data_IF_583203233999
#
_entry.id   IF_583203233999
#
_cell.length_a   1.000
_cell.length_b   1.000
_cell.length_c   1.000
_cell.angle_alpha   90.00
_cell.angle_beta   90.00
_cell.angle_gamma   90.00
#
_symmetry.space_group_name_H-M   'P 1'
#
loop_
_entity.id
_entity.type
_entity.pdbx_description
1 polymer ?
#
# COMPACT_ATOMS: atom_id res chain seq x y z
N UNK A 1 -65.80 46.00 34.36
CA UNK A 1 -66.03 45.12 35.65
C UNK A 1 -64.93 44.10 35.43
N UNK A 2 -64.05 44.43 36.73
CA UNK A 2 -63.03 43.69 37.71
C UNK A 2 -63.31 41.97 37.67
N UNK A 3 -62.93 40.93 37.97
CA UNK A 3 -61.59 40.91 38.14
C UNK A 3 -61.24 39.16 38.17
N UNK A 4 -59.78 38.73 38.36
CA UNK A 4 -59.17 37.95 38.94
C UNK A 4 -57.50 37.22 37.96
N UNK A 5 -56.22 37.50 38.19
CA UNK A 5 -55.47 37.15 39.68
C UNK A 5 -56.28 35.76 39.89
N UNK A 6 -54.96 34.83 39.92
CA UNK A 6 -53.67 34.93 40.13
C UNK A 6 -53.38 33.35 39.99
N UNK A 7 -51.76 32.95 39.73
CA UNK A 7 -51.03 32.36 40.90
C UNK A 7 -49.27 32.34 40.08
N UNK A 8 -47.99 32.74 40.30
CA UNK A 8 -47.31 32.06 41.70
C UNK A 8 -46.37 31.20 40.61
N UNK A 9 -45.06 30.96 40.32
CA UNK A 9 -44.37 30.18 41.20
C UNK A 9 -42.62 30.25 40.38
N UNK A 10 -41.63 30.62 41.98
CA UNK A 10 -40.44 30.32 41.65
C UNK A 10 -39.50 31.31 40.25
N UNK A 11 -38.73 31.79 41.16
CA UNK A 11 -37.01 31.84 40.53
C UNK A 11 -36.12 31.25 41.54
N UNK A 12 -35.68 30.34 41.10
CA UNK A 12 -34.39 29.59 42.33
C UNK A 12 -33.48 29.75 41.60
N UNK A 13 -32.33 29.95 41.33
CA UNK A 13 -30.63 29.53 41.97
C UNK A 13 -30.05 29.01 40.21
N UNK A 14 -28.67 29.85 39.90
CA UNK A 14 -27.05 29.68 40.48
C UNK A 14 -26.60 30.75 39.53
N UNK A 15 -25.79 31.09 39.93
CA UNK A 15 -24.18 32.16 39.60
C UNK A 15 -23.64 30.85 39.64
N UNK A 16 -22.64 30.66 38.40
CA UNK A 16 -21.58 29.81 38.80
C UNK A 16 -20.63 30.17 37.50
N UNK A 17 -19.37 30.64 38.38
CA UNK A 17 -17.83 31.17 37.25
C UNK A 17 -17.73 30.52 36.34
N UNK A 18 -17.05 30.89 35.33
CA UNK A 18 -16.43 30.75 34.02
C UNK A 18 -15.24 31.69 34.09
N UNK A 19 -14.02 31.45 34.75
CA UNK A 19 -12.79 31.94 34.44
C UNK A 19 -12.25 31.74 33.14
N UNK A 20 -12.09 32.64 32.53
CA UNK A 20 -11.58 32.42 31.38
C UNK A 20 -10.33 33.00 31.01
N UNK A 21 -9.60 31.51 31.33
CA UNK A 21 -7.92 31.68 31.22
C UNK A 21 -7.58 31.22 29.83
N UNK A 22 -6.56 32.94 29.58
CA UNK A 22 -6.10 33.20 28.52
C UNK A 22 -5.32 32.13 28.41
N UNK A 23 -4.66 31.26 27.38
CA UNK A 23 -3.42 30.29 27.62
C UNK A 23 -2.71 31.08 26.53
N UNK A 24 -1.36 31.06 26.90
CA UNK A 24 -0.25 32.27 26.40
C UNK A 24 0.05 30.92 25.41
N UNK A 25 -0.09 32.00 24.14
CA UNK A 25 0.70 31.13 22.94
C UNK A 25 2.17 30.67 22.90
N UNK A 26 2.53 29.37 23.27
CA UNK A 26 3.61 28.85 23.15
C UNK A 26 4.18 28.49 21.79
N UNK A 27 4.41 29.45 21.27
CA UNK A 27 5.62 28.92 20.14
C UNK A 27 6.81 27.54 20.76
N UNK A 28 6.52 26.45 20.14
CA UNK A 28 7.32 25.23 20.10
C UNK A 28 7.67 24.36 18.88
N UNK A 29 8.51 24.81 18.07
CA UNK A 29 9.87 24.02 17.44
C UNK A 29 8.85 22.81 16.77
N UNK A 30 8.71 23.08 15.51
CA UNK A 30 8.27 21.81 14.21
C UNK A 30 9.28 20.70 14.52
N UNK A 31 9.76 20.20 15.88
CA UNK A 31 10.00 18.70 16.17
C UNK A 31 8.83 17.75 16.37
N UNK A 32 7.33 18.08 16.92
CA UNK A 32 6.98 16.96 17.74
C UNK A 32 6.20 16.58 16.42
N UNK A 33 5.68 16.58 15.24
CA UNK A 33 4.96 15.87 14.13
C UNK A 33 5.25 14.64 13.16
N UNK A 34 6.95 14.50 14.29
CA UNK A 34 7.18 13.02 14.18
C UNK A 34 6.98 11.51 14.61
N UNK A 35 5.62 11.81 15.74
CA UNK A 35 5.32 11.08 16.24
C UNK A 35 3.77 10.32 16.15
N UNK A 36 3.43 10.20 15.01
CA UNK A 36 2.24 10.50 14.86
C UNK A 36 1.54 9.20 13.19
N UNK A 37 3.13 8.79 12.13
CA UNK A 37 3.24 7.94 11.06
C UNK A 37 2.70 6.83 11.52
N UNK A 38 2.34 5.83 10.98
CA UNK A 38 2.00 4.38 11.49
C UNK A 38 3.29 3.80 10.93
N UNK A 39 3.94 2.87 11.90
CA UNK A 39 4.23 1.24 11.98
C UNK A 39 4.15 0.69 10.89
N UNK A 40 4.68 0.07 9.65
CA UNK A 40 4.52 -0.57 8.73
C UNK A 40 5.52 -2.04 9.14
N UNK A 41 4.81 -2.95 8.73
CA UNK A 41 5.14 -3.91 9.45
C UNK A 41 5.75 -5.19 8.22
N UNK A 42 5.04 -5.11 7.04
CA UNK A 42 5.38 -5.55 5.78
C UNK A 42 6.23 -4.80 4.84
N UNK A 43 7.05 -5.44 4.30
CA UNK A 43 8.00 -4.46 3.30
C UNK A 43 7.09 -3.62 2.12
N UNK A 44 7.33 -2.40 2.18
CA UNK A 44 6.76 -1.79 1.61
C UNK A 44 6.76 -2.00 -0.10
N UNK A 45 5.41 -1.59 -0.81
CA UNK A 45 5.68 -1.75 -2.19
C UNK A 45 5.15 -0.71 -2.84
N UNK A 46 6.05 0.63 -2.98
CA UNK A 46 5.59 1.70 -4.10
C UNK A 46 5.56 0.72 -5.40
N UNK A 47 4.25 1.54 -5.85
CA UNK A 47 3.53 1.17 -7.10
C UNK A 47 3.32 2.32 -8.15
N UNK A 48 3.70 2.06 -9.26
CA UNK A 48 3.15 2.23 -10.38
C UNK A 48 2.19 1.61 -11.15
N UNK A 49 1.27 2.30 -12.35
CA UNK A 49 0.34 1.73 -13.03
C UNK A 49 0.78 1.89 -14.33
N UNK A 50 0.79 1.30 -15.12
CA UNK A 50 1.67 0.50 -16.27
C UNK A 50 0.37 0.40 -17.59
N UNK A 51 0.07 0.57 -19.06
CA UNK A 51 -0.64 0.26 -19.81
C UNK A 51 0.51 -0.11 -21.00
N UNK A 52 0.08 -1.18 -21.21
CA UNK A 52 0.92 -1.99 -22.88
C UNK A 52 0.24 -1.15 -23.82
N UNK A 53 0.72 -0.27 -24.72
CA UNK A 53 0.08 0.22 -25.94
C UNK A 53 1.57 0.37 -26.95
N UNK A 54 0.93 0.40 -28.20
CA UNK A 54 1.48 -0.72 -29.77
C UNK A 54 3.20 -1.41 -29.08
N UNK A 55 2.72 -2.13 -28.14
CA UNK A 55 3.80 -3.35 -27.43
C UNK A 55 5.12 -3.03 -27.01
N UNK A 56 4.97 -1.35 -25.91
CA UNK A 56 5.69 -1.25 -25.21
C UNK A 56 4.89 -0.21 -23.90
N UNK A 57 5.67 -0.63 -22.77
CA UNK A 57 4.77 -0.07 -21.63
C UNK A 57 5.05 0.88 -21.61
N UNK A 58 4.04 1.47 -21.10
CA UNK A 58 3.71 2.98 -20.20
C UNK A 58 3.56 3.51 -19.33
N UNK A 59 4.08 4.10 -18.50
CA UNK A 59 3.67 4.33 -17.15
C UNK A 59 2.43 5.10 -17.26
N UNK A 60 0.95 4.84 -16.29
CA UNK A 60 0.14 5.75 -16.30
C UNK A 60 0.83 6.98 -15.18
N UNK A 61 0.32 8.49 -15.64
CA UNK A 61 0.72 9.64 -15.49
C UNK A 61 -0.79 10.24 -14.79
N UNK A 62 -1.61 10.22 -14.95
CA UNK A 62 -2.80 10.36 -14.49
C UNK A 62 -4.10 9.78 -14.72
N UNK A 63 -5.41 9.96 -14.56
CA UNK A 63 -6.61 9.37 -15.08
C UNK A 63 -7.39 10.71 -15.39
N UNK A 64 -8.26 10.15 -16.42
CA UNK A 64 -9.05 11.48 -17.09
C UNK A 64 -10.75 10.83 -17.08
N UNK A 65 -11.60 10.69 -17.07
CA UNK A 65 -12.88 10.17 -16.68
C UNK A 65 -12.60 8.75 -16.45
N UNK A 66 -13.25 7.15 -17.78
CA UNK A 66 -12.76 6.40 -17.85
C UNK A 66 -11.39 5.81 -18.69
N UNK A 67 -10.94 6.80 -19.04
CA UNK A 67 -9.22 6.46 -19.79
C UNK A 67 -8.38 6.50 -18.93
N UNK A 68 -7.31 5.96 -18.79
CA UNK A 68 -5.89 6.22 -18.24
C UNK A 68 -4.88 7.40 -19.03
N UNK A 69 -3.90 7.76 -18.81
CA UNK A 69 -2.88 9.29 -19.38
C UNK A 69 -1.69 8.61 -19.39
N UNK A 70 -1.16 8.48 -20.58
CA UNK A 70 0.73 8.22 -20.51
C UNK A 70 1.37 9.19 -21.89
N UNK A 71 2.51 9.38 -21.28
CA UNK A 71 3.26 10.57 -21.82
C UNK A 71 3.85 9.44 -23.26
N UNK A 72 3.33 9.77 -24.64
CA UNK A 72 3.98 9.20 -25.69
C UNK A 72 4.56 10.47 -26.39
N UNK A 73 6.22 10.12 -26.28
CA UNK A 73 7.08 11.51 -27.30
C UNK A 73 6.66 12.70 -26.54
N UNK A 74 6.33 13.34 -25.24
CA UNK A 74 6.40 14.52 -24.74
C UNK A 74 4.65 14.64 -25.32
N UNK A 75 3.71 13.77 -25.68
CA UNK A 75 2.16 13.97 -25.59
C UNK A 75 1.63 13.38 -24.95
N UNK A 76 0.56 13.88 -24.27
CA UNK A 76 -0.07 13.33 -23.80
C UNK A 76 -1.30 12.27 -24.42
N UNK A 77 -1.23 11.18 -24.07
CA UNK A 77 -2.44 10.72 -24.68
C UNK A 77 -3.47 9.62 -23.51
N UNK A 78 -4.83 9.70 -23.60
CA UNK A 78 -5.49 9.17 -22.98
C UNK A 78 -6.09 7.91 -23.83
N UNK A 79 -5.58 7.28 -23.24
CA UNK A 79 -6.82 5.18 -23.46
C UNK A 79 -7.43 4.96 -22.70
N UNK A 80 -8.02 4.06 -23.63
CA UNK A 80 -9.41 3.74 -22.88
C UNK A 80 -8.70 1.98 -22.09
N UNK A 81 -9.10 1.75 -20.65
CA UNK A 81 -9.14 0.63 -19.79
C UNK A 81 -9.55 -0.26 -20.24
N UNK A 82 -10.44 -0.04 -21.13
CA UNK A 82 -11.22 -1.40 -21.99
C UNK A 82 -10.72 -2.18 -22.86
N UNK A 83 -9.99 -1.79 -23.46
CA UNK A 83 -9.23 -1.76 -24.59
C UNK A 83 -7.69 -2.27 -24.17
N UNK A 84 -6.96 -2.06 -22.78
CA UNK A 84 -5.70 -2.23 -23.12
C UNK A 84 -5.90 -2.07 -21.11
N UNK A 85 -4.97 -3.34 -21.23
CA UNK A 85 -4.37 -4.14 -19.87
C UNK A 85 -3.73 -3.24 -19.40
N UNK A 86 -4.16 -3.11 -17.87
CA UNK A 86 -3.61 -2.36 -16.85
C UNK A 86 -2.61 -2.90 -16.23
N UNK A 87 -1.36 -3.11 -15.94
CA UNK A 87 -0.37 -3.80 -14.77
C UNK A 87 0.12 -2.66 -13.68
N UNK A 88 0.76 -3.24 -12.80
CA UNK A 88 0.69 -2.37 -11.32
C UNK A 88 2.43 -3.19 -10.91
N UNK A 89 3.17 -2.21 -11.24
CA UNK A 89 4.57 -3.02 -11.10
C UNK A 89 5.30 -1.97 -10.05
N UNK A 90 6.07 -2.42 -9.12
CA UNK A 90 6.98 -1.87 -8.46
C UNK A 90 7.58 -0.62 -8.91
N UNK A 91 7.11 0.63 -8.28
CA UNK A 91 8.47 1.80 -8.44
C UNK A 91 9.24 1.91 -7.37
N UNK A 92 10.36 2.67 -8.33
CA UNK A 92 11.42 3.26 -7.26
C UNK A 92 11.40 3.68 -5.69
N UNK A 93 10.13 4.35 -6.22
CA UNK A 93 10.13 5.48 -4.49
C UNK A 93 8.62 5.68 -4.64
N UNK A 94 8.08 5.90 -3.57
CA UNK A 94 6.29 6.36 -3.39
C UNK A 94 6.56 8.36 -4.23
N UNK A 95 5.53 8.73 -4.28
CA UNK A 95 5.28 10.08 -4.88
C UNK A 95 5.37 10.70 -3.31
N UNK A 96 5.95 12.09 -3.58
CA UNK A 96 6.49 13.09 -2.48
C UNK A 96 5.14 13.38 -1.85
N UNK A 97 5.06 13.34 -0.62
CA UNK A 97 4.00 13.54 0.35
C UNK A 97 3.12 12.92 1.20
N UNK A 98 2.16 12.95 2.12
CA UNK A 98 1.27 11.53 2.39
C UNK A 98 -0.05 12.11 2.42
N UNK A 99 -0.55 11.02 2.27
CA UNK A 99 -2.27 10.54 2.66
C UNK A 99 -2.82 9.90 3.91
N UNK A 100 -2.99 11.12 4.70
CA UNK A 100 -4.20 10.41 5.63
C UNK A 100 -5.62 10.25 5.79
N UNK A 101 -6.18 8.94 5.75
CA UNK A 101 -7.31 8.03 5.24
C UNK A 101 -8.23 7.70 6.45
N UNK A 102 -9.56 8.93 6.93
CA UNK A 102 -10.13 8.67 8.01
C UNK A 102 -11.53 8.16 8.03
N UNK A 103 -12.08 7.49 6.78
CA UNK A 103 -13.04 6.56 6.67
C UNK A 103 -12.96 6.37 5.54
N UNK A 104 -12.85 4.68 5.30
CA UNK A 104 -13.42 3.66 4.43
C UNK A 104 -14.64 2.67 4.34
N UNK A 105 -15.37 2.95 3.48
CA UNK A 105 -16.23 2.39 3.76
C UNK A 105 -16.73 1.82 2.28
N UNK A 106 -17.12 0.39 2.46
CA UNK A 106 -18.15 -0.64 1.26
C UNK A 106 -19.40 -0.74 1.62
N UNK A 107 -19.88 -0.47 0.62
CA UNK A 107 -21.75 -0.77 0.16
C UNK A 107 -22.00 -1.95 -0.28
N UNK A 108 -22.74 -3.10 0.07
CA UNK A 108 -23.27 -4.48 -0.08
C UNK A 108 -21.85 -5.54 -0.36
N UNK A 109 -21.15 -5.07 0.25
CA UNK A 109 -20.15 -6.54 0.38
C UNK A 109 -20.11 -6.41 1.88
N UNK A 110 -20.84 -8.09 1.84
CA UNK A 110 -20.69 -8.89 3.35
C UNK A 110 -19.65 -9.74 3.93
N UNK A 111 -19.60 -9.69 5.35
CA UNK A 111 -18.32 -9.83 6.00
C UNK A 111 -18.67 -11.14 7.01
N UNK A 112 -17.53 -12.09 7.19
CA UNK A 112 -17.85 -12.81 8.11
C UNK A 112 -16.16 -12.92 8.86
N UNK A 113 -16.02 -12.52 10.14
CA UNK A 113 -14.95 -12.38 10.80
C UNK A 113 -14.31 -13.22 11.23
N UNK A 114 -12.84 -13.71 11.44
CA UNK A 114 -11.98 -13.87 12.22
C UNK A 114 -10.90 -12.65 12.52
N UNK A 115 -10.60 -12.12 13.39
CA UNK A 115 -9.95 -11.08 14.08
C UNK A 115 -8.62 -11.60 13.51
N UNK A 116 -7.59 -10.13 13.03
CA UNK A 116 -6.66 -9.42 13.56
C UNK A 116 -6.07 -8.27 12.41
N UNK A 117 -6.37 -7.08 12.85
CA UNK A 117 -5.04 -5.83 12.56
C UNK A 117 -4.98 -5.57 11.16
N UNK A 118 -6.03 -5.17 10.66
CA UNK A 118 -6.01 -4.84 9.41
C UNK A 118 -7.76 -5.14 8.47
N UNK A 119 -8.17 -4.69 7.67
CA UNK A 119 -9.42 -4.58 6.26
C UNK A 119 -8.88 -5.38 5.52
N UNK A 120 -8.84 -6.78 6.70
CA UNK A 120 -8.75 -7.88 5.96
C UNK A 120 -10.37 -8.66 5.48
N UNK A 121 -10.62 -8.57 4.23
CA UNK A 121 -11.86 -9.06 3.49
C UNK A 121 -11.85 -11.01 3.36
N UNK A 122 -12.32 -11.14 4.83
CA UNK A 122 -12.97 -12.35 5.33
C UNK A 122 -14.09 -12.80 4.31
N UNK A 123 -14.32 -13.80 3.29
CA UNK A 123 -15.48 -13.94 2.67
C UNK A 123 -16.06 -13.81 1.14
N UNK A 124 -16.39 -14.74 1.26
CA UNK A 124 -16.48 -14.81 -0.96
C UNK A 124 -17.52 -13.76 -1.26
N UNK A 125 -17.32 -12.69 -2.28
CA UNK A 125 -18.64 -11.69 -2.75
C UNK A 125 -19.81 -12.80 -2.86
N UNK A 126 -20.89 -12.67 -2.43
CA UNK A 126 -21.72 -13.06 -2.85
C UNK A 126 -23.01 -11.92 -3.43
N UNK A 127 -23.44 -12.64 -4.90
CA UNK A 127 -23.96 -11.01 -5.91
C UNK A 127 -25.34 -10.84 -5.23
N UNK A 128 -25.42 -9.50 -4.88
CA UNK A 128 -26.38 -9.02 -4.92
C UNK A 128 -26.43 -7.81 -5.53
N UNK A 129 -27.67 -7.23 -6.15
CA UNK A 129 -27.81 -6.69 -7.41
C UNK A 129 -27.99 -4.91 -7.36
N UNK A 130 -27.75 -4.44 -6.05
CA UNK A 130 -27.79 -3.25 -5.25
C UNK A 130 -26.46 -2.44 -5.63
N UNK A 131 -25.80 -1.73 -6.09
CA UNK A 131 -24.57 -0.91 -6.47
C UNK A 131 -23.84 -1.23 -5.34
N UNK A 132 -23.07 -1.95 -6.22
CA UNK A 132 -21.26 -1.44 -5.16
C UNK A 132 -20.43 -0.62 -5.50
N UNK A 133 -20.22 0.03 -3.68
CA UNK A 133 -19.43 1.04 -4.35
C UNK A 133 -18.47 1.16 -2.94
N UNK A 134 -16.90 1.81 -3.54
CA UNK A 134 -16.06 2.13 -2.50
C UNK A 134 -15.92 3.61 -2.00
N UNK A 135 -16.20 3.34 -0.91
CA UNK A 135 -15.62 5.39 -0.15
C UNK A 135 -15.21 5.03 0.89
N UNK A 136 -14.07 6.46 0.14
CA UNK A 136 -13.01 6.67 1.33
C UNK A 136 -12.85 8.34 1.69
N UNK A 137 -12.99 8.69 2.45
CA UNK A 137 -12.34 10.17 2.91
C UNK A 137 -10.60 10.08 3.33
N UNK A 138 -10.55 11.38 2.39
CA UNK A 138 -8.95 11.81 2.51
C UNK A 138 -8.50 12.91 2.58
N UNK A 139 -6.82 13.10 3.38
CA UNK A 139 -6.53 14.77 3.61
C UNK A 139 -4.66 14.50 3.52
N UNK A 140 -4.83 15.04 2.27
CA UNK A 140 -3.49 15.41 1.88
C UNK A 140 -2.48 16.11 2.75
N UNK A 141 -1.30 15.73 3.10
CA UNK A 141 -0.60 16.74 4.10
C UNK A 141 0.67 17.90 2.75
N UNK A 142 -0.20 18.04 1.40
CA UNK A 142 0.67 18.27 0.43
C UNK A 142 -0.44 18.80 -1.11
N UNK A 143 0.16 19.24 -1.47
CA UNK A 143 -0.67 19.37 -3.13
C UNK A 143 -0.49 18.50 -3.85
N UNK A 144 -1.08 17.46 -4.31
CA UNK A 144 -1.35 16.51 -5.01
C UNK A 144 -1.77 16.56 -6.46
N UNK A 145 -1.03 16.63 -7.76
CA UNK A 145 -1.04 16.93 -8.71
C UNK A 145 -1.20 15.51 -9.64
N UNK A 146 -3.05 15.53 -10.35
CA UNK A 146 -3.41 14.38 -11.73
C UNK A 146 -3.46 13.29 -10.71
N UNK A 147 -3.98 13.12 -9.63
CA UNK A 147 -4.28 12.59 -8.36
C UNK A 147 -5.22 11.38 -9.34
N UNK A 148 -5.48 10.07 -8.90
CA UNK A 148 -6.28 9.02 -8.78
C UNK A 148 -6.13 7.62 -7.88
N UNK A 149 -7.49 7.22 -7.81
CA UNK A 149 -7.05 5.76 -6.98
C UNK A 149 -7.25 4.69 -7.79
N UNK A 150 -6.46 3.60 -7.93
CA UNK A 150 -6.12 2.12 -8.22
C UNK A 150 -6.86 1.53 -7.37
N UNK A 151 -8.08 0.84 -7.75
CA UNK A 151 -8.54 -0.18 -6.55
C UNK A 151 -7.86 -1.77 -7.07
N UNK A 152 -7.10 -2.48 -7.02
CA UNK A 152 -7.06 -3.76 -7.54
C UNK A 152 -8.22 -4.59 -6.80
N UNK A 153 -8.81 -5.56 -7.71
CA UNK A 153 -9.82 -6.36 -6.79
C UNK A 153 -9.50 -7.96 -6.97
N UNK A 154 -9.38 -8.47 -5.71
CA UNK A 154 -9.01 -9.58 -6.12
C UNK A 154 -9.59 -10.68 -5.72
N UNK A 155 -9.78 -12.03 -6.67
CA UNK A 155 -10.38 -13.36 -6.15
C UNK A 155 -9.23 -14.27 -4.90
N UNK A 156 -8.88 -14.47 -3.23
CA UNK A 156 -8.84 -15.28 -3.28
C UNK A 156 -9.04 -17.02 -3.40
N UNK A 157 -8.45 -17.47 -4.01
CA UNK A 157 -8.43 -18.96 -4.42
C UNK A 157 -7.64 -19.38 -3.31
N UNK A 158 -8.01 -20.09 -2.26
CA UNK A 158 -7.38 -20.98 -1.33
C UNK A 158 -8.12 -22.13 -1.61
N UNK A 159 -7.47 -22.50 -2.38
CA UNK A 159 -7.69 -24.35 -2.85
C UNK A 159 -7.03 -24.86 -3.43
N UNK A 160 -6.57 -26.43 -3.84
CA UNK A 160 -5.63 -27.01 -3.90
C UNK A 160 -5.72 -27.07 -5.76
N UNK A 161 -6.84 -26.36 -6.18
CA UNK A 161 -6.74 -26.30 -7.79
C UNK A 161 -6.32 -25.34 -8.66
N UNK A 162 -4.46 -25.39 -8.75
CA UNK A 162 -3.61 -24.85 -9.13
C UNK A 162 -4.42 -24.20 -10.97
N UNK A 163 -5.05 -24.24 -10.80
CA UNK A 163 -5.60 -23.50 -12.17
C UNK A 163 -5.94 -22.72 -12.63
N UNK A 164 -7.00 -22.04 -11.77
CA UNK A 164 -7.70 -20.69 -11.24
C UNK A 164 -6.94 -19.75 -11.10
N UNK A 165 -6.38 -18.71 -12.17
CA UNK A 165 -5.66 -17.36 -12.41
C UNK A 165 -6.54 -16.64 -11.50
N UNK A 166 -5.27 -15.89 -10.46
CA UNK A 166 -5.93 -14.08 -9.69
C UNK A 166 -6.54 -13.50 -10.83
N UNK A 167 -7.60 -13.47 -11.06
CA UNK A 167 -8.26 -12.69 -11.78
C UNK A 167 -8.06 -11.49 -10.99
N UNK A 168 -7.14 -10.71 -11.23
CA UNK A 168 -7.27 -9.22 -10.97
C UNK A 168 -7.70 -8.27 -12.00
N UNK A 169 -8.53 -7.26 -11.34
CA UNK A 169 -9.05 -6.62 -11.59
C UNK A 169 -8.73 -4.97 -10.96
N UNK A 170 -7.88 -4.30 -12.30
CA UNK A 170 -7.85 -2.99 -11.82
C UNK A 170 -8.75 -1.73 -12.14
N UNK A 171 -9.24 -1.32 -11.57
CA UNK A 171 -10.25 0.01 -11.75
C UNK A 171 -9.21 1.07 -11.56
N UNK A 172 -9.52 1.86 -11.82
CA UNK A 172 -8.49 3.30 -12.05
C UNK A 172 -10.05 4.54 -11.93
N UNK A 173 -9.54 5.14 -11.05
CA UNK A 173 -11.11 6.23 -10.71
C UNK A 173 -9.94 7.90 -10.53
N UNK A 174 -10.11 9.09 -11.52
CA UNK A 174 -9.72 10.22 -11.28
C UNK A 174 -10.18 10.68 -9.94
N UNK A 175 -9.10 11.34 -9.60
CA UNK A 175 -9.26 12.29 -8.09
C UNK A 175 -9.54 13.99 -8.46
N UNK A 176 -8.25 13.99 -9.57
CA UNK A 176 -7.87 15.44 -9.74
C UNK A 176 -6.74 15.92 -9.28
N UNK A 177 -6.52 17.16 -8.96
CA UNK A 177 -5.60 17.79 -7.98
C UNK A 177 -6.15 18.31 -6.88
N UNK A 178 -5.20 17.41 -5.87
CA UNK A 178 -5.71 17.46 -4.12
C UNK A 178 -5.01 18.37 -3.72
N UNK A 179 -5.74 19.42 -2.89
CA UNK A 179 -4.97 20.52 -2.00
C UNK A 179 -4.69 19.98 -1.00
N UNK A 180 -3.23 20.70 -0.08
CA UNK A 180 -3.04 20.36 0.68
C UNK A 180 -4.07 20.22 2.00
N UNK A 181 -4.24 19.98 3.14
CA UNK A 181 -5.13 19.79 4.60
C UNK A 181 -6.41 20.10 4.32
N UNK A 182 -6.83 19.51 2.90
CA UNK A 182 -8.33 20.01 2.85
C UNK A 182 -9.18 18.13 2.46
N UNK A 183 -10.11 18.29 3.77
CA UNK A 183 -10.69 16.79 3.23
C UNK A 183 -11.64 16.62 2.85
N UNK A 184 -11.08 15.78 1.58
CA UNK A 184 -11.93 15.48 0.26
C UNK A 184 -12.83 13.73 0.46
N UNK A 185 -13.45 13.38 -0.35
CA UNK A 185 -13.78 12.50 -0.38
C UNK A 185 -14.50 11.46 -2.16
N UNK A 186 -14.20 10.55 -1.90
CA UNK A 186 -14.46 9.36 -3.76
C UNK A 186 -15.57 8.30 -3.32
N UNK A 187 -16.30 8.65 -4.29
CA UNK A 187 -16.68 7.38 -4.37
C UNK A 187 -16.81 6.65 -5.62
N UNK A 188 -16.16 5.42 -5.34
CA UNK A 188 -15.98 4.42 -6.58
C UNK A 188 -16.96 3.42 -6.88
N UNK A 189 -18.02 3.66 -7.99
CA UNK A 189 -18.94 2.65 -8.47
C UNK A 189 -18.63 1.72 -9.17
N UNK A 190 -18.78 0.44 -8.33
CA UNK A 190 -18.11 -1.08 -8.73
C UNK A 190 -19.33 -1.66 -9.68
N UNK A 191 -19.99 -0.96 -10.52
CA UNK A 191 -21.55 -1.59 -11.28
C UNK A 191 -20.90 -2.43 -12.36
N UNK A 192 -19.85 -1.96 -12.97
CA UNK A 192 -19.48 -2.53 -14.53
C UNK A 192 -18.95 -3.56 -14.25
N UNK A 193 -18.85 -4.56 -13.54
CA UNK A 193 -18.29 -6.01 -13.75
C UNK A 193 -19.23 -7.17 -13.80
N UNK A 194 -19.48 -8.18 -14.40
CA UNK A 194 -20.22 -8.80 -14.22
C UNK A 194 -19.39 -10.35 -13.21
N UNK A 195 -19.97 -9.49 -12.15
CA UNK A 195 -19.32 -10.68 -11.31
C UNK A 195 -19.89 -12.09 -10.55
N UNK A 196 -20.89 -12.40 -11.59
CA UNK A 196 -21.24 -14.02 -11.98
C UNK A 196 -20.09 -14.77 -11.65
N UNK A 197 -19.31 -14.44 -12.20
CA UNK A 197 -18.02 -15.40 -12.54
C UNK A 197 -17.11 -15.39 -11.31
N UNK A 198 -16.75 -14.52 -10.82
CA UNK A 198 -15.88 -13.68 -9.45
C UNK A 198 -16.15 -14.12 -8.72
N UNK A 199 -15.50 -14.73 -7.83
CA UNK A 199 -15.87 -14.86 -6.14
C UNK A 199 -14.32 -13.75 -5.37
N UNK A 200 -14.80 -12.12 -5.82
CA UNK A 200 -13.89 -11.78 -5.41
C UNK A 200 -14.12 -11.21 -3.87
N UNK A 201 -12.47 -11.44 -3.30
CA UNK A 201 -12.75 -11.54 -1.63
C UNK A 201 -12.25 -9.86 -1.71
N UNK A 202 -11.26 -9.55 -1.79
CA UNK A 202 -10.25 -8.34 -1.28
C UNK A 202 -10.34 -6.58 -2.66
N UNK A 203 -9.73 -6.01 -1.88
CA UNK A 203 -10.12 -4.75 -2.83
C UNK A 203 -8.95 -3.98 -1.77
N UNK A 204 -7.78 -3.63 -2.45
CA UNK A 204 -6.58 -2.99 -2.04
C UNK A 204 -6.73 -1.57 -2.64
N UNK A 205 -6.82 -0.55 -2.33
CA UNK A 205 -6.72 0.72 -2.57
C UNK A 205 -5.43 1.25 -2.91
N UNK A 206 -4.83 1.93 -3.81
CA UNK A 206 -3.44 2.65 -3.90
C UNK A 206 -3.98 3.86 -4.73
N UNK A 207 -3.60 4.80 -4.05
CA UNK A 207 -3.69 6.11 -4.23
C UNK A 207 -2.21 6.54 -4.94
N UNK A 208 -2.47 7.45 -5.98
CA UNK A 208 -1.40 8.23 -7.00
C UNK A 208 -1.32 9.60 -7.13
N UNK A 209 -0.64 9.47 -7.55
CA UNK A 209 -0.10 11.07 -7.78
C UNK A 209 1.11 11.26 -8.92
N UNK A 210 1.23 12.40 -9.99
CA UNK A 210 1.85 12.47 -10.98
C UNK A 210 2.33 10.73 -10.85
N UNK A 211 1.81 9.65 -11.46
CA UNK A 211 1.97 8.09 -11.76
C UNK A 211 3.03 7.19 -10.91
N UNK A 212 3.18 7.92 -9.44
CA UNK A 212 3.62 7.19 -8.17
C UNK A 212 2.71 7.39 -7.24
N UNK A 213 2.72 5.87 -6.47
CA UNK A 213 2.17 5.92 -5.16
C UNK A 213 1.83 6.68 -4.09
N UNK A 214 1.39 7.44 -3.76
CA UNK A 214 0.91 8.24 -2.49
C UNK A 214 1.86 7.51 -1.10
N UNK A 215 2.27 7.62 -0.68
CA UNK A 215 2.36 6.58 1.10
C UNK A 215 0.65 7.26 1.59
N UNK A 216 0.59 5.99 3.01
CA UNK A 216 -0.74 6.52 3.12
C UNK A 216 -0.46 5.95 4.56
N UNK A 217 -1.62 5.81 5.48
CA UNK A 217 -2.02 5.80 6.66
C UNK A 217 -2.46 3.73 6.86
N UNK A 218 -2.67 3.22 5.19
CA UNK A 218 -2.98 2.33 5.22
C UNK A 218 -2.05 1.60 4.22
N UNK A 219 -1.02 1.85 3.84
CA UNK A 219 -0.06 1.25 2.83
C UNK A 219 0.49 0.01 3.16
N UNK A 220 0.33 -0.40 4.41
CA UNK A 220 0.47 -1.46 4.82
C UNK A 220 -0.62 -2.89 3.97
N UNK A 221 -1.56 -2.50 3.66
CA UNK A 221 -2.47 -2.88 2.98
C UNK A 221 -2.18 -3.58 1.75
N UNK A 222 -1.93 -2.63 0.59
CA UNK A 222 -1.45 -3.07 -0.32
C UNK A 222 0.56 -3.44 -0.57
N UNK A 223 1.00 -3.40 0.45
CA UNK A 223 2.16 -4.22 0.89
C UNK A 223 2.21 -5.46 0.77
N UNK A 224 0.88 -5.70 1.84
CA UNK A 224 0.70 -7.31 2.38
C UNK A 224 0.28 -7.94 0.96
N UNK A 225 -0.70 -7.10 0.08
CA UNK A 225 -1.06 -7.84 -1.08
C UNK A 225 0.23 -8.03 -1.84
N UNK A 226 1.12 -7.02 -2.40
CA UNK A 226 2.14 -7.45 -3.23
C UNK A 226 3.01 -8.48 -2.89
N UNK A 227 2.98 -8.55 -0.98
CA UNK A 227 4.14 -9.28 -0.44
C UNK A 227 3.81 -10.91 -0.66
N UNK A 228 2.23 -11.09 -0.08
CA UNK A 228 1.51 -12.39 -0.68
C UNK A 228 1.90 -12.99 -1.67
N UNK A 229 1.79 -12.08 -3.14
CA UNK A 229 1.86 -12.44 -4.66
C UNK A 229 3.45 -12.47 -4.69
N UNK A 230 4.11 -12.05 -4.20
CA UNK A 230 5.59 -12.40 -4.51
C UNK A 230 6.10 -13.61 -3.81
N UNK A 231 5.75 -13.36 -2.40
CA UNK A 231 6.00 -14.73 -1.75
C UNK A 231 4.93 -16.64 -2.54
N UNK A 232 3.70 -16.19 -2.86
CA UNK A 232 3.36 -17.20 -4.21
C UNK A 232 4.21 -17.42 -5.50
N UNK A 233 4.84 -16.45 -6.29
CA UNK A 233 5.62 -16.72 -7.15
C UNK A 233 6.96 -17.35 -6.24
N UNK A 234 7.66 -16.44 -5.52
CA UNK A 234 8.74 -17.60 -5.05
C UNK A 234 8.57 -18.92 -4.62
N UNK A 235 7.12 -19.33 -4.01
CA UNK A 235 7.02 -20.77 -3.63
C UNK A 235 7.09 -21.89 -4.83
N UNK A 236 6.61 -21.32 -6.08
CA UNK A 236 6.50 -22.00 -7.09
C UNK A 236 7.67 -21.97 -7.96
N UNK A 237 8.42 -21.32 -7.80
CA UNK A 237 9.53 -21.18 -8.50
C UNK A 237 10.91 -21.83 -7.50
N UNK A 238 10.52 -22.11 -6.27
CA UNK A 238 11.62 -23.03 -5.73
C UNK A 238 11.15 -24.52 -5.85
N UNK A 239 10.08 -25.12 -5.84
CA UNK A 239 9.22 -26.16 -6.23
C UNK A 239 10.03 -26.55 -7.83
N UNK A 240 10.10 -25.67 -8.93
CA UNK A 240 10.49 -25.66 -10.16
C UNK A 240 12.49 -25.67 -9.66
N UNK A 241 12.68 -25.26 -8.92
CA UNK A 241 14.62 -25.23 -8.71
C UNK A 241 14.27 -26.23 -8.09
N UNK A 242 14.45 -26.86 -7.27
CA UNK A 242 14.40 -28.37 -6.77
C UNK A 242 14.43 -29.19 -7.79
N UNK A 243 13.43 -29.46 -8.81
CA UNK A 243 12.77 -30.62 -9.69
C UNK A 243 14.69 -30.58 -10.35
N UNK A 244 14.33 -29.36 -10.75
CA UNK A 244 15.52 -29.15 -12.11
C UNK A 244 17.64 -29.01 -11.34
N UNK A 245 17.29 -29.15 -9.93
CA UNK A 245 18.87 -29.36 -9.07
C UNK A 245 18.80 -30.66 -8.28
N UNK A 246 18.04 -31.26 -8.11
CA UNK A 246 18.11 -33.18 -7.61
C UNK A 246 19.19 -33.20 -6.57
N UNK A 247 20.43 -33.06 -7.72
CA UNK A 247 21.78 -33.37 -6.75
C UNK A 247 22.81 -32.76 -7.27
N UNK A 248 22.47 -31.46 -7.30
CA UNK A 248 23.54 -30.50 -7.85
C UNK A 248 24.01 -29.53 -6.54
N UNK A 249 24.93 -29.29 -6.33
CA UNK A 249 25.67 -27.96 -5.36
C UNK A 249 25.31 -26.85 -5.71
N UNK A 250 24.68 -25.88 -5.47
CA UNK A 250 24.64 -24.36 -5.87
C UNK A 250 24.62 -23.77 -4.38
N UNK A 251 25.46 -21.90 -4.93
CA UNK A 251 25.27 -21.59 -4.04
C UNK A 251 24.22 -20.54 -4.03
N UNK A 252 23.75 -20.13 -2.66
CA UNK A 252 22.68 -19.15 -2.86
C UNK A 252 22.15 -17.93 -3.87
N UNK A 253 21.39 -17.62 -4.67
CA UNK A 253 21.60 -16.31 -5.74
C UNK A 253 20.02 -15.84 -5.49
N UNK A 254 20.74 -14.31 -4.67
CA UNK A 254 19.56 -12.90 -4.88
C UNK A 254 18.74 -13.23 -6.38
N UNK A 255 17.73 -13.10 -6.35
CA UNK A 255 17.08 -12.98 -8.00
C UNK A 255 16.17 -11.65 -7.79
N UNK A 256 15.29 -11.83 -5.86
CA UNK A 256 14.10 -10.49 -6.44
C UNK A 256 14.54 -9.78 -5.07
N UNK A 257 14.71 -8.39 -5.49
CA UNK A 257 15.29 -7.85 -4.53
C UNK A 257 14.97 -6.10 -5.07
N UNK A 258 14.99 -4.93 -4.09
CA UNK A 258 14.38 -4.03 -4.30
C UNK A 258 15.11 -3.23 -2.94
N UNK A 259 15.67 -1.84 -3.34
CA UNK A 259 16.13 -0.95 -2.57
C UNK A 259 14.99 -0.42 -1.58
N UNK A 260 15.39 -0.61 -0.28
CA UNK A 260 14.78 -0.44 0.84
C UNK A 260 14.43 1.06 1.00
N UNK A 261 13.28 1.63 1.74
CA UNK A 261 12.20 2.56 1.58
C UNK A 261 12.48 2.79 3.33
N UNK A 262 13.06 3.75 2.91
CA UNK A 262 13.23 5.16 4.62
C UNK A 262 12.00 5.48 4.76
N UNK A 263 11.59 5.46 5.88
CA UNK A 263 10.41 6.05 6.60
C UNK A 263 10.50 7.66 6.45
N UNK A 264 11.69 8.58 6.82
CA UNK A 264 12.52 9.71 6.76
C UNK A 264 13.16 9.89 5.95
N UNK A 265 12.18 10.26 4.42
CA UNK A 265 12.87 10.94 3.50
C UNK A 265 13.60 12.29 3.74
N UNK A 266 13.64 13.11 4.33
CA UNK A 266 14.16 13.80 4.86
C UNK A 266 15.57 14.00 5.49
N UNK A 267 15.61 12.63 6.00
CA UNK A 267 16.92 12.39 6.12
C UNK A 267 17.74 11.34 4.90
N UNK A 268 17.39 11.32 4.01
CA UNK A 268 17.88 10.05 2.85
C UNK A 268 19.12 11.21 2.62
N UNK A 269 19.46 12.38 2.31
CA UNK A 269 21.29 12.80 2.26
C UNK A 269 22.24 12.60 3.37
N UNK A 270 21.76 12.11 4.65
CA UNK A 270 22.15 11.83 5.82
C UNK A 270 22.37 10.16 5.36
N UNK A 271 22.10 9.33 4.45
CA UNK A 271 21.86 7.90 4.46
C UNK A 271 23.22 7.68 3.82
N UNK A 272 23.72 6.34 3.14
CA UNK A 272 25.56 6.28 2.49
C UNK A 272 24.43 5.80 0.94
N UNK A 273 25.30 5.58 0.14
CA UNK A 273 24.25 5.52 -1.13
C UNK A 273 24.23 3.89 -1.29
N UNK A 274 24.88 2.87 -0.27
CA UNK A 274 24.79 1.47 -0.38
C UNK A 274 25.35 1.01 0.80
N UNK A 275 25.28 0.07 1.26
CA UNK A 275 25.68 -0.58 2.12
C UNK A 275 25.73 -2.21 1.98
N UNK A 276 26.58 -2.82 2.43
CA UNK A 276 27.61 -4.45 2.67
C UNK A 276 26.66 -4.54 3.70
N UNK A 277 26.18 -5.77 3.69
CA UNK A 277 25.94 -6.93 4.36
C UNK A 277 25.85 -8.51 4.49
N UNK A 278 26.26 -8.99 5.38
CA UNK A 278 26.01 -10.68 5.32
C UNK A 278 24.50 -11.11 5.62
N UNK A 279 24.31 -11.61 5.02
CA UNK A 279 22.21 -12.19 5.41
C UNK A 279 22.66 -13.28 5.74
N UNK A 280 21.71 -14.21 6.69
CA UNK A 280 21.77 -15.49 6.70
C UNK A 280 20.81 -15.47 5.72
N UNK A 281 20.51 -16.77 4.78
CA UNK A 281 19.34 -17.41 4.03
C UNK A 281 19.29 -18.59 4.55
N UNK A 282 18.14 -18.87 4.84
CA UNK A 282 17.24 -20.42 5.16
C UNK A 282 17.37 -21.11 3.83
N UNK A 283 16.77 -22.21 4.35
CA UNK A 283 16.54 -23.23 3.51
C UNK A 283 15.31 -23.24 2.07
N UNK A 284 14.13 -22.14 2.66
CA UNK A 284 13.65 -21.55 1.80
C UNK A 284 14.07 -20.47 0.82
N UNK A 285 15.05 -20.12 1.43
CA UNK A 285 15.41 -18.70 0.55
C UNK A 285 15.34 -17.16 0.98
N UNK A 286 14.46 -17.38 1.80
CA UNK A 286 14.43 -16.12 2.60
C UNK A 286 15.55 -15.34 3.41
N UNK A 287 15.55 -14.64 3.55
CA UNK A 287 16.65 -13.56 4.85
C UNK A 287 16.06 -14.27 6.26
N UNK A 288 16.89 -14.65 7.18
CA UNK A 288 16.35 -14.81 8.48
C UNK A 288 17.04 -14.09 9.41
N UNK A 289 18.35 -13.59 8.68
CA UNK A 289 19.15 -12.46 10.12
C UNK A 289 19.95 -11.72 8.65
N UNK A 290 20.07 -10.40 9.10
CA UNK A 290 21.13 -9.55 8.10
C UNK A 290 21.99 -8.83 9.43
N UNK A 291 23.04 -8.75 8.99
CA UNK A 291 24.62 -8.40 9.87
C UNK A 291 24.89 -6.86 8.96
N UNK A 292 24.60 -5.39 9.11
CA UNK A 292 25.52 -4.52 8.25
C UNK A 292 27.21 -4.70 8.64
N UNK A 293 28.07 -4.57 7.65
CA UNK A 293 29.54 -4.70 7.81
C UNK A 293 29.82 -3.43 8.37
N UNK A 294 29.18 -1.96 7.93
CA UNK A 294 29.09 -0.58 8.68
C UNK A 294 28.15 -0.26 9.68
N UNK A 295 28.36 0.64 10.47
CA UNK A 295 28.04 1.02 11.72
C UNK A 295 26.86 2.09 10.65
N UNK A 296 25.22 1.41 10.94
CA UNK A 296 24.38 2.82 10.56
C UNK A 296 23.99 3.81 11.86
N UNK A 297 24.83 4.12 12.40
CA UNK A 297 24.41 5.30 13.35
C UNK A 297 23.11 6.24 13.71
N UNK A 298 22.39 6.28 12.27
CA UNK A 298 21.15 6.71 11.75
C UNK A 298 20.13 5.75 11.27
N UNK A 299 19.95 4.99 10.46
CA UNK A 299 19.44 4.35 9.61
C UNK A 299 18.65 3.51 10.74
N UNK A 300 16.84 3.69 10.32
CA UNK A 300 16.27 2.37 11.01
C UNK A 300 16.13 1.50 10.70
N UNK A 301 16.90 1.26 11.86
CA UNK A 301 17.08 -0.20 11.25
C UNK A 301 15.92 -1.10 11.13
N UNK A 302 14.41 -1.01 11.63
CA UNK A 302 13.13 -1.65 11.20
C UNK A 302 12.89 -1.58 9.97
N UNK A 303 12.73 -0.30 9.30
CA UNK A 303 12.81 -0.59 7.59
C UNK A 303 13.39 -1.21 6.95
N UNK A 304 14.75 -1.44 7.48
CA UNK A 304 15.80 -2.35 6.69
C UNK A 304 15.25 -3.77 6.73
N UNK A 305 15.19 -4.13 7.87
CA UNK A 305 15.24 -5.69 8.89
C UNK A 305 13.34 -5.60 7.93
N UNK A 306 12.11 -4.87 7.78
CA UNK A 306 11.58 -4.72 6.96
C UNK A 306 11.08 -4.92 6.00
N UNK A 307 12.07 -4.61 4.83
CA UNK A 307 12.33 -4.42 3.79
C UNK A 307 13.18 -5.80 3.11
N UNK A 308 14.17 -5.89 4.09
CA UNK A 308 14.77 -6.88 3.28
C UNK A 308 14.25 -8.75 3.89
N UNK A 309 12.91 -8.83 4.51
CA UNK A 309 11.89 -9.59 4.43
C UNK A 309 11.48 -9.77 2.94
N UNK A 310 10.88 -8.68 2.59
CA UNK A 310 10.93 -9.30 0.73
C UNK A 310 11.76 -9.16 -0.27
N UNK A 311 12.89 -9.67 0.19
CA UNK A 311 14.12 -10.17 -0.40
C UNK A 311 13.84 -11.46 -0.80
N UNK A 312 14.50 -12.05 -2.12
CA UNK A 312 14.13 -13.68 -2.00
C UNK A 312 15.07 -14.41 -2.79
N UNK A 313 15.90 -15.77 -2.11
CA UNK A 313 17.14 -16.33 -2.75
C UNK A 313 16.70 -17.50 -3.78
N UNK A 314 17.42 -17.93 -4.23
CA UNK A 314 16.94 -19.61 -4.54
C UNK A 314 18.43 -19.50 -3.45
N UNK A 315 17.80 -20.66 -2.76
CA UNK A 315 18.49 -21.59 -1.32
C UNK A 315 19.84 -22.14 -2.13
N UNK A 316 21.02 -22.18 -1.35
CA UNK A 316 21.92 -23.16 -1.58
C UNK A 316 21.77 -24.26 -1.16
N UNK A 317 22.49 -25.39 -2.15
CA UNK A 317 21.42 -26.94 -2.43
C UNK A 317 23.15 -27.20 -1.83
N UNK A 318 22.94 -28.35 -1.50
CA UNK A 318 24.08 -30.01 -1.06
C UNK A 318 22.96 -30.95 -1.70
N UNK A 319 24.33 -31.86 -2.54
CA UNK A 319 23.19 -32.85 -2.92
C UNK A 319 21.90 -32.69 -3.40
N UNK A 320 21.56 -31.89 -3.83
CA UNK A 320 19.72 -31.18 -3.98
C UNK A 320 18.84 -30.82 -3.28
N UNK A 321 20.03 -30.93 -1.70
CA UNK A 321 18.64 -30.63 -0.33
C UNK A 321 19.20 -28.92 -0.09
N UNK A 322 18.40 -28.64 0.44
CA UNK A 322 18.40 -27.04 0.53
C UNK A 322 19.05 -26.87 1.90
N UNK A 323 20.27 -26.35 2.26
CA UNK A 323 20.44 -25.71 3.42
C UNK A 323 20.71 -24.51 4.09
N UNK A 324 20.69 -23.85 5.12
CA UNK A 324 21.06 -22.59 5.63
C UNK A 324 22.75 -21.67 5.16
N UNK A 325 22.58 -21.05 4.76
CA UNK A 325 23.77 -20.43 3.82
C UNK A 325 23.81 -18.82 4.13
N UNK A 326 25.13 -18.27 4.42
CA UNK A 326 25.22 -16.92 4.22
C UNK A 326 26.00 -16.53 2.87
N UNK A 327 25.17 -14.73 2.42
CA UNK A 327 25.62 -14.72 1.59
C UNK A 327 25.82 -12.97 1.86
N UNK A 328 27.16 -12.23 0.51
CA UNK A 328 27.37 -10.77 1.30
C UNK A 328 26.59 -10.25 -0.06
N UNK A 329 26.12 -9.23 0.30
CA UNK A 329 25.13 -8.48 -0.05
C UNK A 329 25.51 -7.03 -0.39
N UNK A 330 25.19 -6.56 -1.52
CA UNK A 330 24.72 -4.79 -1.58
C UNK A 330 23.82 -4.47 -1.35
N UNK A 331 23.72 -3.72 -0.36
CA UNK A 331 21.86 -2.86 -0.72
C UNK A 331 21.47 -1.70 -0.59
N UNK A 332 21.01 -1.30 -1.44
CA UNK A 332 21.26 0.58 -2.08
C UNK A 332 20.12 0.85 -1.39
N UNK A 333 20.16 2.42 -1.11
CA UNK A 333 19.53 3.02 -0.86
C UNK A 333 18.22 3.85 -2.02
N UNK A 334 17.29 4.04 -2.28
CA UNK A 334 16.78 4.85 -3.45
C UNK A 334 16.70 5.99 -2.58
N UNK A 335 17.10 6.88 -3.16
CA UNK A 335 17.00 8.50 -3.09
C UNK A 335 16.34 9.12 -3.32
#
# INVERSE_FOLDING_TARGET
MNPSKALLYYTFVSLSFLTVLAKPALSSTDIDQEKDRPTYYTPLHPSSLFITYKNEKFPVIGVKGSKVLIDDDGKQRALSTTRFEVSIERATRFADGYMELSEAKSKNLRYNTETTGGVRLAGGLQSGSAGKSYTVNYTADSDLKNAYIALILSANIIGPDRRLRVDEVVFVKELGDIKANTEESVKVELSRLHWRDLSMRSITPIFISDGKEVLTNNSNQPASYFYQQAHRNHKSMLENYFLTNESSDTNPVLYSSFDPIVSYPDRLEEYPDSVTAIVSIGENGKIESFEPQEKLSHFPMEDLNRDLKGWFFLPRLEKGNAIKSKAKVEIKFSK
#
